data_IF_439529146133
#
_entry.id   IF_439529146133
#
_cell.length_a   1.000
_cell.length_b   1.000
_cell.length_c   1.000
_cell.angle_alpha   90.00
_cell.angle_beta   90.00
_cell.angle_gamma   90.00
#
_symmetry.space_group_name_H-M   'P 1'
#
loop_
_entity.id
_entity.type
_entity.pdbx_description
1 polymer ?
#
# COMPACT_ATOMS: atom_id res chain seq x y z
N UNK A 1 0.36 6.07 7.89
CA UNK A 1 -1.03 6.75 7.91
C UNK A 1 -1.29 8.24 8.02
N UNK A 2 -1.87 8.98 7.86
CA UNK A 2 -2.46 10.33 8.04
C UNK A 2 -3.97 10.20 8.53
N UNK A 3 -3.81 9.71 9.77
CA UNK A 3 -5.33 9.19 9.68
C UNK A 3 -6.30 10.31 10.29
N UNK A 4 -5.43 11.86 10.33
CA UNK A 4 -6.14 13.02 10.67
C UNK A 4 -6.72 13.49 8.83
N UNK A 5 -6.19 13.40 8.11
CA UNK A 5 -6.38 13.49 7.06
C UNK A 5 -7.69 12.49 6.35
N UNK A 6 -7.42 11.32 6.89
CA UNK A 6 -8.79 10.65 6.40
C UNK A 6 -9.76 10.92 7.27
N UNK A 7 -9.89 11.12 8.30
CA UNK A 7 -11.28 11.53 8.96
C UNK A 7 -11.52 13.61 8.84
N UNK A 8 -11.29 13.57 8.62
CA UNK A 8 -11.53 15.02 8.48
C UNK A 8 -12.16 15.67 6.99
N UNK A 9 -12.36 14.67 6.48
CA UNK A 9 -13.76 14.93 5.34
C UNK A 9 -15.17 14.86 5.89
N UNK A 10 -14.96 14.05 7.05
CA UNK A 10 -16.62 13.47 7.71
C UNK A 10 -16.52 14.70 8.76
N UNK A 11 -15.59 15.21 9.95
CA UNK A 11 -15.67 15.89 10.64
C UNK A 11 -16.53 17.09 9.63
N UNK A 12 -15.82 17.98 8.94
CA UNK A 12 -15.95 19.22 7.92
C UNK A 12 -17.76 19.05 7.63
N UNK A 13 -17.77 17.76 7.35
CA UNK A 13 -19.22 17.64 6.51
C UNK A 13 -20.51 17.58 7.53
N UNK A 14 -19.78 17.25 9.48
CA UNK A 14 -21.16 17.34 10.42
C UNK A 14 -20.80 18.68 11.20
N UNK A 15 -20.18 19.72 10.74
CA UNK A 15 -20.02 20.87 11.25
C UNK A 15 -20.92 21.63 11.43
N UNK A 16 -21.80 21.60 11.99
CA UNK A 16 -22.15 23.43 11.84
C UNK A 16 -21.86 24.49 11.52
N UNK A 17 -22.89 25.48 10.36
CA UNK A 17 -22.25 26.08 9.66
C UNK A 17 -21.93 27.35 10.33
N UNK A 18 -20.87 27.79 10.26
CA UNK A 18 -20.18 29.06 11.34
C UNK A 18 -19.38 29.97 10.39
N UNK A 19 -18.05 29.83 10.71
CA UNK A 19 -17.26 31.23 9.61
C UNK A 19 -17.20 30.56 8.45
N UNK A 20 -17.62 29.69 8.11
CA UNK A 20 -17.12 28.94 6.74
C UNK A 20 -18.67 28.41 6.41
N UNK A 21 -18.51 28.85 4.68
CA UNK A 21 -19.73 28.35 4.72
C UNK A 21 -19.82 27.06 3.81
N UNK A 22 -20.66 25.84 3.27
CA UNK A 22 -21.56 25.07 3.01
C UNK A 22 -19.85 24.33 1.47
N UNK A 23 -20.05 25.43 1.13
CA UNK A 23 -19.27 25.33 0.07
C UNK A 23 -17.97 25.04 0.07
N UNK A 24 -17.60 26.07 0.65
CA UNK A 24 -15.77 25.96 1.76
C UNK A 24 -15.67 24.73 2.44
N UNK A 25 -16.79 24.34 3.21
CA UNK A 25 -16.05 23.16 3.97
C UNK A 25 -16.43 21.80 2.77
N UNK A 26 -17.01 21.89 1.77
CA UNK A 26 -16.40 21.12 0.83
C UNK A 26 -15.36 21.05 -0.19
N UNK A 27 -14.95 22.12 0.02
CA UNK A 27 -13.51 22.44 -0.68
C UNK A 27 -12.15 21.91 0.09
N UNK A 28 -12.59 22.34 1.38
CA UNK A 28 -11.71 21.73 2.61
C UNK A 28 -11.55 19.64 2.44
N UNK A 29 -12.89 19.72 2.67
CA UNK A 29 -12.99 18.19 2.65
C UNK A 29 -11.96 17.50 1.70
N UNK A 30 -12.35 18.40 0.05
CA UNK A 30 -11.65 17.58 -1.08
C UNK A 30 -10.12 17.64 -0.56
N UNK A 31 -9.96 19.02 -0.19
CA UNK A 31 -8.17 19.37 -0.01
C UNK A 31 -7.83 18.37 0.84
N UNK A 32 -8.33 18.10 2.15
CA UNK A 32 -7.88 17.07 2.86
C UNK A 32 -8.21 15.13 2.26
N UNK A 33 -8.92 14.81 1.78
CA UNK A 33 -8.55 13.72 0.43
C UNK A 33 -7.34 13.82 -0.20
N UNK A 34 -7.46 15.07 -1.03
CA UNK A 34 -5.92 14.75 -1.58
C UNK A 34 -4.45 14.88 -0.97
N UNK A 35 -4.54 15.54 0.61
CA UNK A 35 -3.51 15.28 1.13
C UNK A 35 -3.37 14.08 1.51
N UNK A 36 -4.34 13.27 2.20
CA UNK A 36 -4.14 12.01 2.20
C UNK A 36 -3.66 11.21 1.60
N UNK A 37 -4.40 11.37 0.14
CA UNK A 37 -3.83 10.75 -1.43
C UNK A 37 -2.18 11.05 -1.49
N UNK A 38 -1.23 11.69 -1.40
CA UNK A 38 -0.11 12.66 -1.21
C UNK A 38 0.21 11.88 -0.22
N UNK A 39 0.14 12.05 1.46
CA UNK A 39 0.85 11.50 1.92
C UNK A 39 0.73 9.73 2.16
N UNK A 40 -0.23 9.06 1.15
CA UNK A 40 -0.10 7.61 1.03
C UNK A 40 0.96 7.62 0.19
N UNK A 41 1.34 7.76 -0.97
CA UNK A 41 2.02 7.90 -2.22
C UNK A 41 3.68 7.69 -1.40
N UNK A 42 3.57 9.15 -0.77
CA UNK A 42 4.68 9.21 -0.86
C UNK A 42 5.50 8.15 0.98
N UNK A 43 4.44 7.55 1.43
CA UNK A 43 4.25 6.53 2.34
C UNK A 43 4.35 5.14 1.75
N UNK A 44 4.22 4.36 0.45
CA UNK A 44 4.62 3.63 -0.70
C UNK A 44 5.87 3.69 -1.06
N UNK A 45 6.69 4.59 -1.00
CA UNK A 45 8.32 5.14 -1.52
C UNK A 45 8.81 4.34 -0.39
N UNK A 46 8.44 4.64 0.72
CA UNK A 46 9.64 3.57 2.36
C UNK A 46 9.21 1.85 2.24
N UNK A 47 8.01 2.10 2.42
CA UNK A 47 6.97 0.70 1.91
C UNK A 47 7.69 -0.42 0.78
N UNK A 48 7.59 0.31 -0.65
CA UNK A 48 8.29 -0.40 -1.56
C UNK A 48 9.97 -0.53 -1.07
N UNK A 49 10.48 0.18 -0.71
CA UNK A 49 11.77 0.31 -0.63
C UNK A 49 12.10 -0.53 0.48
N UNK A 50 11.50 -1.11 1.42
CA UNK A 50 11.95 -1.82 2.44
C UNK A 50 10.65 -3.23 2.21
N UNK A 51 10.40 -3.58 1.54
CA UNK A 51 9.79 -4.78 0.42
C UNK A 51 10.71 -5.17 -0.50
N UNK A 52 11.68 -5.07 -0.97
CA UNK A 52 12.81 -5.12 -2.01
C UNK A 52 13.80 -6.51 -0.93
N UNK A 53 14.58 -5.52 0.28
CA UNK A 53 15.58 -6.43 1.12
C UNK A 53 14.28 -7.25 1.91
N UNK A 54 13.08 -7.58 2.02
CA UNK A 54 12.43 -8.81 2.40
C UNK A 54 12.03 -9.46 1.24
N UNK A 55 11.77 -8.95 0.12
CA UNK A 55 12.17 -10.12 -0.93
C UNK A 55 12.97 -11.05 -1.62
N UNK A 56 14.49 -9.91 -1.63
CA UNK A 56 15.30 -10.50 -1.46
C UNK A 56 16.03 -12.04 -0.76
N UNK A 57 15.01 -10.93 0.74
CA UNK A 57 15.85 -12.33 2.01
C UNK A 57 14.93 -13.79 1.67
N UNK A 58 13.96 -13.74 1.06
CA UNK A 58 12.51 -14.64 0.97
C UNK A 58 13.48 -15.57 -0.18
N UNK A 59 13.80 -14.86 -1.30
CA UNK A 59 14.70 -15.50 -1.96
C UNK A 59 16.04 -16.63 -1.67
N UNK A 60 16.23 -15.93 -1.08
CA UNK A 60 17.47 -16.49 -0.29
C UNK A 60 17.24 -17.44 0.54
N UNK A 61 15.80 -17.02 1.25
CA UNK A 61 15.93 -18.29 2.29
C UNK A 61 15.26 -19.74 1.62
N UNK A 62 15.56 -20.46 2.65
CA UNK A 62 15.58 -22.04 1.97
C UNK A 62 13.58 -22.62 2.79
N UNK A 63 13.15 -21.86 3.49
CA UNK A 63 12.22 -22.07 4.05
C UNK A 63 10.64 -21.46 3.45
N UNK A 64 10.72 -20.36 2.53
CA UNK A 64 10.03 -19.79 2.45
C UNK A 64 10.11 -19.94 0.60
N UNK A 65 9.29 -20.42 -0.12
CA UNK A 65 8.92 -20.96 -2.15
C UNK A 65 9.44 -19.26 -2.22
N UNK A 66 10.75 -19.59 -3.41
CA UNK A 66 11.24 -18.28 -4.11
C UNK A 66 10.17 -17.55 -4.98
N UNK A 67 9.24 -18.04 -5.25
CA UNK A 67 8.16 -17.18 -5.84
C UNK A 67 7.38 -16.25 -5.14
N UNK A 68 7.19 -16.07 -3.98
CA UNK A 68 6.74 -14.61 -3.17
C UNK A 68 8.04 -14.03 -3.27
N UNK A 69 9.21 -14.51 -3.04
CA UNK A 69 10.06 -13.76 -3.02
C UNK A 69 10.71 -12.63 -4.55
N UNK A 70 10.20 -13.39 -5.59
CA UNK A 70 9.96 -12.70 -7.07
C UNK A 70 8.66 -11.76 -6.93
N UNK A 71 7.23 -11.97 -6.52
CA UNK A 71 6.41 -11.48 -6.12
C UNK A 71 6.37 -9.82 -5.46
N UNK A 72 7.23 -10.10 -4.20
CA UNK A 72 7.15 -8.75 -3.53
C UNK A 72 8.46 -7.87 -4.01
N UNK A 73 9.78 -8.30 -5.44
CA UNK A 73 10.38 -7.92 -6.04
C UNK A 73 9.73 -7.10 -6.84
N UNK A 74 8.44 -7.94 -7.25
CA UNK A 74 7.51 -6.94 -8.64
C UNK A 74 6.83 -5.89 -8.11
N UNK A 75 5.95 -6.36 -7.10
CA UNK A 75 5.23 -5.12 -6.05
C UNK A 75 6.21 -4.02 -5.84
N UNK A 76 7.36 -3.88 -5.40
CA UNK A 76 8.02 -3.13 -4.99
C UNK A 76 8.21 -2.02 -6.52
N UNK A 77 8.86 -2.52 -7.37
CA UNK A 77 8.87 -1.83 -8.34
C UNK A 77 7.60 -1.15 -9.20
N UNK A 78 6.62 -2.04 -8.94
CA UNK A 78 5.33 -2.04 -9.67
C UNK A 78 4.58 -0.51 -8.71
N UNK A 79 4.72 -0.15 -7.03
CA UNK A 79 4.46 0.55 -6.10
C UNK A 79 5.07 1.96 -6.52
N UNK A 80 7.06 1.41 -6.91
CA UNK A 80 8.11 2.91 -6.94
C UNK A 80 7.65 3.38 -8.66
N UNK A 81 7.11 2.79 -9.40
CA UNK A 81 6.53 3.34 -10.93
C UNK A 81 5.55 3.65 -10.76
N UNK A 82 4.23 3.01 -9.57
CA UNK A 82 2.96 4.18 -9.28
C UNK A 82 2.97 5.27 -8.52
N UNK A 83 3.81 5.44 -7.46
CA UNK A 83 4.04 7.07 -7.15
C UNK A 83 4.41 7.49 -8.16
N UNK A 84 5.41 7.16 -9.03
CA UNK A 84 6.17 8.18 -10.00
C UNK A 84 4.85 8.64 -11.12
N UNK A 85 3.84 7.41 -11.19
CA UNK A 85 2.75 7.82 -12.04
C UNK A 85 2.06 9.22 -11.55
N UNK A 86 1.99 8.79 -10.49
CA UNK A 86 0.81 9.75 -9.33
C UNK A 86 1.68 11.28 -9.58
N UNK A 87 2.86 11.10 -9.19
CA UNK A 87 3.00 12.46 -9.52
C UNK A 87 3.48 13.06 -10.58
N UNK A 88 4.25 12.19 -11.71
CA UNK A 88 4.54 13.12 -13.03
C UNK A 88 2.89 12.90 -13.66
N UNK A 89 2.47 11.98 -14.03
CA UNK A 89 1.14 11.61 -14.97
C UNK A 89 0.32 12.61 -14.30
N UNK A 90 -0.51 12.18 -13.31
CA UNK A 90 -1.46 12.13 -12.32
C UNK A 90 -2.81 11.77 -12.52
N UNK A 91 -2.18 10.32 -13.32
CA UNK A 91 -3.26 9.32 -13.95
C UNK A 91 -3.69 8.02 -13.01
N UNK A 92 -4.85 8.24 -11.92
CA UNK A 92 -4.98 7.65 -11.20
C UNK A 92 -5.16 6.08 -11.76
N UNK A 93 -5.76 5.65 -12.96
CA UNK A 93 -6.47 4.57 -13.53
C UNK A 93 -5.03 3.40 -13.35
N UNK A 94 -3.85 4.32 -14.36
CA UNK A 94 -2.21 3.74 -14.17
C UNK A 94 -2.29 3.20 -12.77
N UNK A 95 -2.27 3.91 -12.04
CA UNK A 95 -2.48 4.27 -10.26
C UNK A 95 -2.82 2.68 -9.86
N UNK A 96 -3.99 2.75 -10.02
CA UNK A 96 -4.50 1.63 -9.89
C UNK A 96 -4.49 0.22 -10.40
N UNK A 97 -4.14 0.16 -11.66
CA UNK A 97 -3.47 -1.16 -12.03
C UNK A 97 -2.30 -1.67 -11.27
N UNK A 98 -1.20 -0.54 -10.97
CA UNK A 98 -0.07 -0.80 -10.75
C UNK A 98 -0.12 -1.24 -9.17
N UNK A 99 -1.27 -0.79 -8.54
CA UNK A 99 -1.36 -1.58 -7.15
C UNK A 99 -1.83 -2.99 -7.12
N UNK A 100 -2.26 -3.42 -8.10
CA UNK A 100 -3.19 -4.43 -8.35
C UNK A 100 -2.07 -5.95 -7.88
N UNK A 101 -0.80 -6.13 -8.47
CA UNK A 101 0.12 -7.18 -8.20
C UNK A 101 0.62 -6.59 -6.50
N UNK A 102 0.68 -5.51 -5.76
CA UNK A 102 0.33 -5.43 -4.05
C UNK A 102 -0.11 -6.30 -3.66
N UNK A 103 -1.87 -5.84 -3.98
CA UNK A 103 -2.97 -6.37 -3.44
C UNK A 103 -2.39 -8.18 -3.77
N UNK A 104 -2.15 -8.80 -4.61
CA UNK A 104 -2.48 -10.25 -4.91
C UNK A 104 -0.80 -10.58 -4.05
N UNK A 105 0.50 -10.13 -4.26
CA UNK A 105 0.98 -10.88 -3.55
C UNK A 105 1.68 -10.77 -2.24
N UNK A 106 0.48 -9.37 -1.66
CA UNK A 106 0.34 -9.56 -0.01
C UNK A 106 -0.38 -10.71 0.76
N UNK A 107 -1.60 -10.71 -0.09
CA UNK A 107 -2.49 -11.63 0.57
C UNK A 107 -2.04 -13.31 0.12
N UNK A 108 -1.56 -12.86 -0.77
CA UNK A 108 -1.29 -14.94 -1.17
C UNK A 108 -0.03 -15.10 -0.36
N UNK A 109 0.62 -14.27 0.08
CA UNK A 109 1.79 -14.62 1.05
C UNK A 109 1.68 -14.61 2.36
N UNK A 110 0.20 -13.93 3.03
CA UNK A 110 -0.49 -13.83 4.10
C UNK A 110 -0.98 -15.04 4.11
N UNK A 111 -2.22 -15.52 3.38
CA UNK A 111 -3.13 -17.45 3.37
C UNK A 111 -2.01 -18.19 3.39
N UNK A 112 -0.56 -18.17 2.29
CA UNK A 112 0.50 -18.79 2.67
C UNK A 112 1.29 -19.39 4.26
N UNK A 113 1.38 -17.93 4.21
CA UNK A 113 1.92 -18.46 6.11
C UNK A 113 0.71 -18.68 7.11
N UNK A 114 -0.85 -18.42 6.72
CA UNK A 114 -1.60 -18.73 7.86
C UNK A 114 -2.26 -20.10 7.64
N UNK A 115 -1.54 -20.44 6.45
CA UNK A 115 -2.12 -22.20 6.59
C UNK A 115 -0.79 -23.29 6.97
N UNK A 116 0.44 -22.51 5.87
CA UNK A 116 1.32 -23.60 5.98
C UNK A 116 2.59 -22.94 6.97
N UNK A 117 2.63 -21.98 7.36
CA UNK A 117 3.05 -21.54 8.39
C UNK A 117 4.69 -21.94 8.04
N UNK A 118 6.17 -21.39 8.75
CA UNK A 118 7.35 -21.64 8.45
C UNK A 118 7.22 -23.42 9.62
N UNK A 119 7.23 -24.33 8.40
CA UNK A 119 7.21 -25.88 8.98
C UNK A 119 9.00 -25.83 8.59
N UNK A 120 9.68 -26.38 9.47
CA UNK A 120 10.87 -26.52 9.75
C UNK A 120 10.83 -28.21 9.18
N UNK A 121 11.75 -28.26 8.09
CA UNK A 121 12.26 -29.47 7.28
C UNK A 121 12.33 -30.49 8.24
N UNK A 122 12.08 -30.80 9.48
CA UNK A 122 12.58 -31.92 10.16
C UNK A 122 11.38 -32.82 10.95
N UNK A 123 10.49 -32.71 10.33
CA UNK A 123 8.96 -33.36 10.55
C UNK A 123 8.56 -34.35 8.93
N UNK A 124 9.43 -34.51 8.17
CA UNK A 124 8.92 -34.91 6.93
C UNK A 124 10.11 -36.58 6.64
N UNK A 125 10.83 -36.66 8.03
CA UNK A 125 11.29 -38.12 7.85
C UNK A 125 11.05 -38.94 9.13
N UNK A 126 9.81 -39.21 9.71
CA UNK A 126 9.75 -40.54 9.89
C UNK A 126 9.10 -42.04 9.33
#
# INVERSE_FOLDING_TARGET
MNIVNEYMPLVYASMQAGALNAGQLGELSSLSFAAYNNGYMIGQVFFALWVLPLGQLICRSKYIPKVFGILFIIEAICGLIAVAAHFLLGNQNIVTVLMLPMIVAEFAFLFWLLIRGIRDEKEQKI
#
